data_IF_194199753663
#
_entry.id   IF_194199753663
#
_cell.length_a   1.000
_cell.length_b   1.000
_cell.length_c   1.000
_cell.angle_alpha   90.00
_cell.angle_beta   90.00
_cell.angle_gamma   90.00
#
_symmetry.space_group_name_H-M   'P 1'
#
loop_
_entity.id
_entity.type
_entity.pdbx_description
1 polymer ?
#
# COMPACT_ATOMS: atom_id res chain seq x y z
N UNK A 1 -19.42 8.67 -11.45
CA UNK A 1 -18.50 8.89 -10.68
C UNK A 1 -17.00 8.84 -10.91
N UNK A 2 -16.05 10.07 -10.95
CA UNK A 2 -14.98 9.57 -11.78
C UNK A 2 -13.81 9.08 -10.82
N UNK A 3 -13.34 8.39 -11.58
CA UNK A 3 -12.04 7.63 -10.32
C UNK A 3 -11.35 8.93 -9.57
N UNK A 4 -10.86 8.40 -8.71
CA UNK A 4 -9.76 9.26 -7.57
C UNK A 4 -8.56 9.36 -8.67
N UNK A 5 -7.77 7.98 -8.88
CA UNK A 5 -7.08 8.12 -9.76
C UNK A 5 -7.06 7.24 -11.37
N UNK A 6 -6.69 7.42 -12.28
CA UNK A 6 -6.35 6.48 -13.50
C UNK A 6 -5.65 6.68 -14.35
N UNK A 7 -5.85 5.78 -14.95
CA UNK A 7 -3.99 5.36 -15.79
C UNK A 7 -4.79 5.05 -16.74
N UNK A 8 -4.44 5.71 -18.01
CA UNK A 8 -4.95 4.87 -19.71
C UNK A 8 -3.60 5.27 -20.32
N UNK A 9 -3.64 3.59 -21.23
CA UNK A 9 -2.29 2.99 -21.87
C UNK A 9 -0.94 3.33 -21.40
N UNK A 10 -0.30 3.67 -20.44
CA UNK A 10 0.28 4.06 -19.39
C UNK A 10 1.56 2.84 -19.98
N UNK A 11 2.72 3.48 -20.50
CA UNK A 11 4.06 2.33 -20.73
C UNK A 11 5.30 3.61 -19.74
N UNK A 12 6.16 3.01 -19.57
CA UNK A 12 7.44 3.33 -18.89
C UNK A 12 8.86 2.59 -19.01
N UNK A 13 9.51 3.73 -19.09
CA UNK A 13 10.54 3.31 -19.13
C UNK A 13 11.84 3.88 -18.68
N UNK A 14 13.00 3.50 -17.37
CA UNK A 14 13.84 3.89 -17.20
C UNK A 14 15.32 3.88 -18.03
N UNK A 15 15.79 5.50 -17.69
CA UNK A 15 16.50 6.03 -18.78
C UNK A 15 17.76 4.80 -19.00
N UNK A 16 18.27 4.59 -19.69
CA UNK A 16 18.97 3.52 -19.96
C UNK A 16 18.57 1.85 -19.82
N UNK A 17 17.70 1.48 -19.64
CA UNK A 17 17.06 0.28 -19.08
C UNK A 17 16.82 -0.32 -20.91
N UNK A 18 16.88 -1.58 -21.42
CA UNK A 18 16.63 -2.28 -22.45
C UNK A 18 14.74 -2.51 -22.66
N UNK A 19 14.79 -2.77 -21.60
CA UNK A 19 13.17 -3.29 -21.53
C UNK A 19 12.02 -1.78 -21.07
N UNK A 20 10.86 -2.16 -21.20
CA UNK A 20 9.50 -1.48 -20.11
C UNK A 20 9.44 -2.02 -19.27
N UNK A 21 9.67 -1.02 -17.80
CA UNK A 21 9.02 -1.38 -16.31
C UNK A 21 8.14 -1.39 -16.57
N UNK A 22 6.94 -1.16 -17.23
CA UNK A 22 5.40 -1.20 -17.11
C UNK A 22 5.19 -0.96 -18.74
N UNK A 23 4.05 -1.58 -19.22
CA UNK A 23 3.44 -1.91 -20.75
C UNK A 23 1.84 -1.79 -20.84
N UNK A 24 1.31 -0.58 -21.33
CA UNK A 24 -0.19 -0.35 -21.95
C UNK A 24 -1.21 -0.47 -20.39
N UNK A 25 -0.67 -0.26 -19.41
CA UNK A 25 -1.45 0.03 -18.33
C UNK A 25 -2.69 1.17 -18.57
N UNK A 26 -3.78 0.10 -18.14
CA UNK A 26 -5.61 0.65 -17.31
C UNK A 26 -5.70 0.36 -16.50
N UNK A 27 -5.75 1.19 -15.92
CA UNK A 27 -6.28 1.07 -14.46
C UNK A 27 -7.09 2.22 -14.06
N UNK A 28 -8.07 2.44 -12.90
CA UNK A 28 -8.71 3.50 -12.59
C UNK A 28 -8.75 2.58 -10.51
N UNK A 29 -9.02 3.54 -10.03
CA UNK A 29 -8.57 3.50 -8.26
C UNK A 29 -9.54 4.40 -7.81
N UNK A 30 -10.72 4.26 -6.97
CA UNK A 30 -11.74 5.08 -6.78
C UNK A 30 -11.29 5.32 -5.39
N UNK A 31 -11.73 6.40 -4.42
CA UNK A 31 -11.94 6.80 -3.20
C UNK A 31 -12.70 6.28 -2.30
N UNK A 32 -11.56 6.09 -1.13
CA UNK A 32 -12.09 5.22 -0.10
C UNK A 32 -11.65 3.81 -0.64
N UNK A 33 -10.55 3.25 -1.85
CA UNK A 33 -10.60 2.20 -1.98
C UNK A 33 -9.31 1.28 -1.33
N UNK A 34 -8.78 0.20 -0.61
CA UNK A 34 -7.71 -0.34 -0.48
C UNK A 34 -7.41 -1.33 -1.54
N UNK A 35 -6.63 -0.80 -2.67
CA UNK A 35 -6.03 -1.64 -3.42
C UNK A 35 -4.73 -1.93 -3.17
N UNK A 36 -4.33 -3.68 -3.24
CA UNK A 36 -2.97 -4.04 -2.91
C UNK A 36 -2.57 -4.45 -4.59
N UNK A 37 -1.31 -4.47 -4.58
CA UNK A 37 -0.28 -5.04 -5.73
C UNK A 37 0.23 -5.97 -5.86
N UNK A 38 0.44 -6.72 -6.36
CA UNK A 38 0.61 -8.34 -6.22
C UNK A 38 1.75 -8.28 -7.28
N UNK A 39 3.01 -8.97 -7.05
CA UNK A 39 3.83 -9.74 -8.13
C UNK A 39 5.06 -9.47 -7.92
N UNK A 40 6.23 -10.13 -8.59
CA UNK A 40 7.27 -10.57 -8.48
C UNK A 40 8.34 -9.38 -8.66
N UNK A 41 9.39 -9.52 -7.67
CA UNK A 41 10.85 -8.50 -8.35
C UNK A 41 10.88 -7.68 -9.76
N UNK A 42 10.71 -7.22 -9.74
CA UNK A 42 11.02 -6.35 -11.15
C UNK A 42 10.14 -6.43 -11.90
N UNK A 43 8.19 -6.72 -11.39
CA UNK A 43 7.41 -6.75 -12.42
C UNK A 43 6.64 -5.23 -12.71
N UNK A 44 7.38 -4.45 -12.10
CA UNK A 44 6.99 -3.15 -11.89
C UNK A 44 6.23 -2.02 -11.04
N UNK A 45 5.68 -2.80 -9.82
CA UNK A 45 4.93 -2.39 -8.92
C UNK A 45 5.40 -0.97 -7.97
N UNK A 46 6.87 -1.02 -7.67
CA UNK A 46 7.17 0.30 -7.22
C UNK A 46 7.38 1.44 -8.45
N UNK A 47 7.37 0.83 -9.87
CA UNK A 47 7.58 1.54 -10.72
C UNK A 47 5.63 2.25 -10.53
N UNK A 48 5.06 1.80 -10.65
CA UNK A 48 3.14 2.31 -10.66
C UNK A 48 3.17 3.62 -9.35
N UNK A 49 3.58 2.90 -8.29
CA UNK A 49 3.18 3.69 -7.39
C UNK A 49 3.96 5.25 -7.24
N UNK A 50 5.19 5.38 -8.01
CA UNK A 50 5.91 6.37 -8.49
C UNK A 50 5.25 7.03 -9.32
N UNK A 51 4.80 6.83 -10.25
CA UNK A 51 4.13 7.01 -11.36
C UNK A 51 2.55 7.92 -11.14
N UNK A 52 2.12 7.37 -9.89
CA UNK A 52 0.99 8.10 -8.85
C UNK A 52 1.26 9.27 -8.58
N UNK A 53 2.07 9.50 -7.85
CA UNK A 53 2.11 10.86 -7.07
C UNK A 53 3.18 11.64 -8.15
N UNK A 54 3.75 11.14 -9.45
CA UNK A 54 4.33 12.12 -9.83
C UNK A 54 6.26 11.65 -10.27
N UNK A 55 6.58 11.58 -9.22
CA UNK A 55 8.01 11.11 -9.25
C UNK A 55 8.68 10.45 -10.22
N UNK A 56 8.01 9.73 -11.19
CA UNK A 56 8.04 9.21 -12.45
C UNK A 56 6.50 9.64 -13.50
N UNK A 57 6.98 9.97 -14.75
CA UNK A 57 6.67 10.58 -15.79
C UNK A 57 6.13 9.44 -16.75
N UNK A 58 4.89 9.15 -17.06
CA UNK A 58 4.70 7.76 -17.92
C UNK A 58 5.80 8.83 -19.07
N UNK A 59 6.13 7.42 -20.35
CA UNK A 59 6.40 7.41 -21.95
C UNK A 59 5.57 7.84 -22.79
N UNK A 60 4.52 6.96 -22.18
CA UNK A 60 3.42 7.28 -23.13
C UNK A 60 2.27 6.73 -22.08
N UNK A 61 0.91 7.06 -22.75
CA UNK A 61 -0.51 7.57 -22.38
C UNK A 61 -0.83 8.76 -20.99
N UNK A 62 -1.19 8.63 -20.04
CA UNK A 62 -1.54 9.54 -19.59
C UNK A 62 -1.80 9.14 -17.56
N UNK A 63 -1.52 9.74 -17.12
CA UNK A 63 -1.74 9.76 -15.32
C UNK A 63 -2.88 10.53 -15.11
N UNK A 64 -3.75 10.87 -14.38
CA UNK A 64 -5.03 11.70 -13.33
C UNK A 64 -4.93 11.19 -12.34
N UNK A 65 -5.33 12.61 -11.70
CA UNK A 65 -5.12 12.11 -10.10
C UNK A 65 -5.58 13.06 -9.66
N UNK A 66 -6.82 12.76 -8.86
CA UNK A 66 -7.96 13.98 -8.35
C UNK A 66 -8.24 15.24 -9.67
N UNK A 67 -8.75 14.54 -10.88
CA UNK A 67 -8.67 15.60 -12.26
C UNK A 67 -7.70 16.17 -12.57
N UNK A 68 -6.31 15.86 -11.99
CA UNK A 68 -5.03 16.90 -12.03
C UNK A 68 -4.23 15.79 -13.17
N UNK A 69 -4.11 16.42 -14.39
CA UNK A 69 -3.15 15.19 -15.59
C UNK A 69 -1.63 15.81 -14.73
N UNK A 70 -0.76 14.57 -14.61
CA UNK A 70 0.48 14.13 -14.51
C UNK A 70 1.70 14.73 -15.26
N UNK A 71 1.02 14.94 -16.93
CA UNK A 71 1.95 15.63 -18.08
C UNK A 71 2.01 17.43 -17.88
N UNK A 72 1.16 17.88 -16.88
CA UNK A 72 0.98 19.26 -16.44
C UNK A 72 2.10 19.67 -15.37
N UNK A 73 3.13 19.91 -16.04
CA UNK A 73 3.82 20.59 -14.93
C UNK A 73 3.81 21.34 -13.54
N UNK A 74 2.44 22.38 -14.02
CA UNK A 74 2.28 23.10 -12.72
C UNK A 74 1.38 22.51 -12.14
N UNK A 75 1.00 21.23 -12.36
CA UNK A 75 -0.45 20.34 -11.35
C UNK A 75 0.26 19.35 -10.10
N UNK A 76 2.06 19.24 -10.98
CA UNK A 76 2.38 17.87 -9.94
C UNK A 76 2.87 17.82 -8.70
N UNK A 77 2.84 19.36 -7.89
CA UNK A 77 2.87 19.43 -6.83
C UNK A 77 1.72 19.70 -5.79
N UNK A 78 0.74 19.72 -6.54
CA UNK A 78 -0.68 19.54 -6.16
C UNK A 78 -1.34 17.70 -6.02
N UNK A 79 -0.42 17.37 -7.35
CA UNK A 79 -0.74 15.94 -7.54
C UNK A 79 0.15 15.02 -5.65
N UNK A 80 1.17 15.26 -5.43
CA UNK A 80 1.90 15.05 -4.80
C UNK A 80 1.65 15.44 -3.08
N UNK A 81 0.54 16.44 -2.85
CA UNK A 81 -0.21 16.91 -1.76
C UNK A 81 -1.34 15.94 -1.79
N UNK A 82 -1.69 15.05 -3.11
CA UNK A 82 -3.40 14.31 -2.80
C UNK A 82 -2.79 13.02 -2.45
N UNK A 83 -1.17 12.39 -2.77
CA UNK A 83 -0.84 11.08 -2.87
C UNK A 83 0.35 11.16 -1.99
N UNK A 84 0.15 10.52 -1.07
CA UNK A 84 1.15 10.91 0.05
C UNK A 84 2.23 9.33 -0.66
N UNK A 85 3.79 8.86 0.19
CA UNK A 85 3.75 7.68 -0.61
C UNK A 85 5.09 7.64 1.03
N UNK A 86 5.08 5.92 1.07
CA UNK A 86 5.78 5.76 1.97
C UNK A 86 6.50 4.74 2.01
N UNK A 87 7.62 4.67 2.37
CA UNK A 87 8.75 3.71 1.24
C UNK A 87 9.20 2.79 1.82
N UNK A 88 9.64 1.17 1.79
CA UNK A 88 10.31 0.06 1.87
C UNK A 88 11.22 0.35 3.62
N UNK A 89 12.13 1.10 2.72
CA UNK A 89 13.55 1.43 4.41
C UNK A 89 13.04 2.57 5.02
N UNK A 90 12.54 2.12 6.55
CA UNK A 90 12.48 3.90 7.18
C UNK A 90 13.57 4.42 7.45
N UNK A 91 14.68 3.73 7.54
CA UNK A 91 16.51 4.22 7.43
C UNK A 91 16.43 5.63 6.75
N UNK A 92 16.35 5.58 5.62
CA UNK A 92 16.45 6.17 4.21
C UNK A 92 15.04 7.42 4.39
N UNK A 93 14.26 7.71 5.00
CA UNK A 93 13.18 8.64 5.14
C UNK A 93 13.25 9.67 5.75
N UNK A 94 13.99 9.52 6.94
CA UNK A 94 14.22 10.41 7.85
C UNK A 94 15.32 11.22 7.32
N UNK A 95 15.21 13.10 7.11
CA UNK A 95 15.79 14.30 6.59
C UNK A 95 15.93 14.99 8.06
N UNK A 96 15.64 15.22 9.03
CA UNK A 96 15.24 16.11 10.17
C UNK A 96 16.34 15.35 11.55
N UNK A 97 16.37 15.94 12.62
CA UNK A 97 17.39 15.73 13.78
C UNK A 97 16.43 15.23 15.23
N UNK A 98 14.90 15.02 15.02
CA UNK A 98 13.72 15.17 15.49
C UNK A 98 12.94 14.58 15.27
N UNK A 99 12.16 13.70 15.78
CA UNK A 99 10.84 12.64 14.95
C UNK A 99 9.72 13.92 14.74
N UNK A 100 9.79 15.12 15.89
CA UNK A 100 8.71 16.45 15.74
C UNK A 100 9.10 17.35 14.56
N UNK A 101 10.50 17.30 14.22
CA UNK A 101 11.21 17.94 12.63
C UNK A 101 11.08 18.07 11.92
N UNK A 102 11.18 16.34 11.69
CA UNK A 102 10.49 15.33 10.41
C UNK A 102 9.42 15.05 10.07
N UNK A 103 8.26 15.51 11.31
CA UNK A 103 6.59 15.46 11.15
C UNK A 103 6.66 16.74 10.18
N UNK A 104 7.00 17.79 10.86
CA UNK A 104 6.74 19.39 11.07
C UNK A 104 7.28 19.75 8.93
N UNK A 105 8.69 18.69 8.55
CA UNK A 105 9.07 18.77 6.98
C UNK A 105 8.16 19.11 5.99
N UNK A 106 7.26 18.05 6.18
CA UNK A 106 6.29 18.02 4.96
C UNK A 106 5.43 19.42 4.60
N UNK A 107 5.29 19.86 6.04
CA UNK A 107 4.03 20.77 6.75
C UNK A 107 5.29 22.12 6.29
N UNK A 108 6.27 22.44 6.55
CA UNK A 108 6.94 23.88 5.98
C UNK A 108 6.75 23.92 4.69
N UNK A 109 7.35 23.08 3.82
CA UNK A 109 7.18 23.04 2.23
C UNK A 109 6.10 23.27 1.97
N UNK A 110 4.68 22.90 2.16
CA UNK A 110 3.31 23.55 2.38
C UNK A 110 3.13 24.67 2.63
N UNK A 111 4.11 25.54 3.34
CA UNK A 111 3.94 26.92 3.91
C UNK A 111 2.84 27.36 5.17
N UNK A 112 2.57 25.89 5.83
CA UNK A 112 1.89 25.62 6.95
C UNK A 112 1.97 26.63 8.40
N UNK A 113 1.07 27.30 8.76
CA UNK A 113 1.42 28.33 9.63
C UNK A 113 1.68 27.44 11.08
N UNK A 114 2.66 28.02 11.75
CA UNK A 114 3.53 26.97 12.94
C UNK A 114 2.45 26.48 13.80
N UNK A 115 1.23 27.05 14.32
CA UNK A 115 0.11 27.03 14.97
C UNK A 115 -0.42 25.69 14.82
N UNK A 116 -0.77 25.78 13.35
CA UNK A 116 -1.26 24.83 12.28
C UNK A 116 -0.91 23.56 12.50
N UNK A 117 0.81 23.61 12.17
CA UNK A 117 1.91 22.53 12.16
C UNK A 117 2.02 22.21 13.96
N UNK A 118 2.02 22.48 14.74
CA UNK A 118 1.93 22.00 16.02
C UNK A 118 0.58 21.37 16.42
N UNK A 119 -0.44 21.60 15.91
CA UNK A 119 -1.36 20.78 15.90
C UNK A 119 -2.17 19.81 15.28
N UNK A 120 -1.29 19.59 13.99
CA UNK A 120 -1.20 18.16 13.05
C UNK A 120 -0.30 17.44 13.45
N UNK A 121 1.10 17.97 14.14
CA UNK A 121 2.23 16.90 14.29
C UNK A 121 1.57 16.50 15.84
N UNK A 122 0.74 17.14 16.58
CA UNK A 122 0.42 16.58 18.03
C UNK A 122 -0.91 15.40 17.47
N UNK A 123 -2.27 15.83 16.25
CA UNK A 123 -3.04 14.97 16.19
C UNK A 123 -2.17 13.57 15.50
N UNK A 124 -1.17 13.77 14.84
CA UNK A 124 -1.14 12.06 13.90
C UNK A 124 0.42 11.58 14.39
N UNK A 125 0.60 12.45 15.29
CA UNK A 125 1.71 11.72 16.21
C UNK A 125 0.78 10.75 17.24
N UNK A 126 -0.34 11.08 17.85
CA UNK A 126 -1.25 10.80 18.35
C UNK A 126 -1.54 9.50 18.05
N UNK A 127 -2.08 9.87 16.80
CA UNK A 127 -2.93 8.71 15.84
C UNK A 127 -2.22 7.55 15.95
N UNK A 128 -1.19 7.74 15.63
CA UNK A 128 -0.24 6.38 15.20
C UNK A 128 0.53 5.81 16.27
N UNK A 129 0.56 6.64 17.62
CA UNK A 129 0.85 5.89 19.01
C UNK A 129 2.20 6.28 19.17
N UNK A 130 3.11 7.28 18.33
CA UNK A 130 4.15 8.00 19.05
C UNK A 130 4.31 9.12 19.31
N UNK A 131 3.54 9.41 19.87
CA UNK A 131 3.01 11.21 20.48
C UNK A 131 4.15 11.21 21.58
N UNK A 132 5.20 10.15 22.21
CA UNK A 132 6.07 9.97 23.17
C UNK A 132 7.23 9.95 22.75
N UNK A 133 7.21 9.92 21.61
CA UNK A 133 8.58 9.81 20.22
C UNK A 133 9.41 11.33 20.14
N UNK A 134 8.19 12.47 20.21
CA UNK A 134 8.27 13.40 19.51
C UNK A 134 9.54 13.91 19.21
N UNK A 135 10.21 14.14 20.81
CA UNK A 135 11.20 14.74 21.05
C UNK A 135 12.60 13.96 20.48
N UNK A 136 12.50 12.45 20.30
CA UNK A 136 13.79 11.58 20.14
C UNK A 136 14.42 11.88 18.99
N UNK A 137 15.39 11.30 18.56
CA UNK A 137 16.03 11.22 17.33
C UNK A 137 16.01 9.52 16.67
N UNK A 138 15.21 10.23 15.34
CA UNK A 138 15.29 8.77 14.43
C UNK A 138 16.19 7.68 14.42
N UNK A 139 17.38 7.45 14.53
CA UNK A 139 18.30 6.59 14.81
C UNK A 139 17.92 5.74 15.57
N UNK A 140 17.44 6.42 16.52
CA UNK A 140 17.26 5.50 18.18
C UNK A 140 15.99 4.43 18.37
N UNK A 141 15.13 5.13 17.36
CA UNK A 141 13.54 4.26 17.19
C UNK A 141 13.85 2.87 16.92
N UNK A 142 12.85 2.13 17.01
CA UNK A 142 13.07 1.13 16.53
C UNK A 142 12.00 0.87 14.76
N UNK A 143 12.33 -0.24 13.86
CA UNK A 143 12.22 -0.25 12.73
C UNK A 143 10.14 -0.32 12.24
N UNK A 144 9.68 -1.03 13.18
CA UNK A 144 8.17 -0.11 13.55
C UNK A 144 7.84 0.97 13.63
N UNK A 145 8.48 1.63 14.62
CA UNK A 145 8.28 2.89 15.12
C UNK A 145 8.48 3.70 14.49
N UNK A 146 9.85 3.30 13.44
CA UNK A 146 10.32 4.66 12.43
C UNK A 146 9.03 4.43 11.22
N UNK A 147 8.62 3.40 10.93
CA UNK A 147 7.46 3.35 9.70
C UNK A 147 6.26 4.05 10.48
N UNK A 148 6.08 3.79 11.75
CA UNK A 148 4.60 4.68 11.82
C UNK A 148 5.23 6.57 11.97
N UNK A 149 6.42 6.93 12.27
CA UNK A 149 7.13 8.27 12.36
C UNK A 149 6.75 8.41 10.45
N UNK A 150 6.95 8.02 9.56
CA UNK A 150 7.03 8.26 8.31
C UNK A 150 5.62 8.15 7.83
N UNK A 151 4.69 7.27 8.26
CA UNK A 151 3.20 7.75 8.31
C UNK A 151 2.71 9.14 8.80
N UNK A 152 2.65 9.21 9.43
CA UNK A 152 2.64 10.20 10.87
C UNK A 152 3.06 11.68 10.11
N UNK A 153 3.59 11.81 9.35
CA UNK A 153 4.29 12.72 8.36
C UNK A 153 3.84 12.68 7.37
N UNK A 154 3.68 11.70 6.63
CA UNK A 154 2.87 11.62 5.30
C UNK A 154 1.65 12.06 5.92
N UNK A 155 0.40 11.75 7.06
CA UNK A 155 -0.65 11.91 7.55
C UNK A 155 -0.88 13.51 8.03
N UNK A 156 -0.16 14.10 8.01
CA UNK A 156 0.34 15.56 8.18
C UNK A 156 -0.19 16.22 7.67
N UNK A 157 0.43 15.94 6.39
CA UNK A 157 0.06 16.83 4.97
C UNK A 157 -1.68 16.62 4.23
N UNK A 158 -2.27 15.74 5.07
CA UNK A 158 -3.74 15.08 4.61
C UNK A 158 -4.22 15.01 3.79
N UNK A 159 -3.41 14.01 2.87
CA UNK A 159 -3.48 13.32 1.20
C UNK A 159 -4.58 12.44 1.44
N UNK A 160 -5.22 12.71 0.01
CA UNK A 160 -6.35 11.66 -0.14
C UNK A 160 -5.63 10.21 -0.31
N UNK A 161 -4.63 9.81 -0.68
CA UNK A 161 -4.15 8.71 -0.95
C UNK A 161 -2.77 8.32 -0.36
N UNK A 162 -2.28 7.31 0.08
CA UNK A 162 -1.28 7.09 0.64
C UNK A 162 -0.80 5.44 -0.20
N UNK A 163 0.09 5.73 -0.77
CA UNK A 163 1.02 4.28 -1.47
C UNK A 163 1.88 3.70 -0.58
N UNK A 164 2.03 2.58 -0.21
CA UNK A 164 2.70 1.97 0.90
C UNK A 164 3.76 1.13 0.33
N UNK A 165 4.79 1.30 -0.21
CA UNK A 165 5.92 0.39 -1.12
C UNK A 165 6.37 -0.27 -0.21
N UNK A 166 5.80 -1.46 -0.30
CA UNK A 166 6.50 -2.68 0.88
C UNK A 166 7.00 -2.07 2.17
N UNK A 167 6.01 -1.58 3.03
CA UNK A 167 6.46 -0.38 4.04
C UNK A 167 6.10 -1.37 5.40
N UNK A 168 5.86 -2.67 5.16
CA UNK A 168 5.97 -3.77 5.98
C UNK A 168 7.42 -4.97 6.13
N UNK A 169 8.00 -4.30 5.07
CA UNK A 169 9.32 -5.81 4.81
C UNK A 169 10.02 -5.89 6.00
N UNK A 170 10.79 -5.03 5.83
CA UNK A 170 11.75 -4.60 6.77
C UNK A 170 11.42 -4.72 8.01
N UNK A 171 10.39 -5.22 8.91
CA UNK A 171 9.92 -4.99 10.47
C UNK A 171 10.08 -6.67 10.78
N UNK A 172 10.17 -6.28 11.95
CA UNK A 172 10.07 -7.42 13.28
C UNK A 172 8.42 -7.64 13.22
N UNK A 173 7.72 -9.57 13.46
CA UNK A 173 6.45 -9.54 13.54
C UNK A 173 5.86 -8.94 14.16
N UNK A 174 6.42 -8.24 15.46
CA UNK A 174 5.79 -6.93 16.44
C UNK A 174 5.13 -5.63 15.41
N UNK A 175 6.32 -5.27 14.95
CA UNK A 175 6.57 -3.94 14.27
C UNK A 175 5.58 -4.16 13.14
N UNK A 176 5.63 -5.27 12.23
CA UNK A 176 4.69 -5.05 11.56
C UNK A 176 3.70 -5.16 11.24
N UNK A 177 2.67 -5.99 12.65
CA UNK A 177 1.36 -5.79 13.13
C UNK A 177 0.68 -4.40 13.75
N UNK A 178 2.00 -3.84 14.85
CA UNK A 178 1.35 -2.56 14.60
C UNK A 178 1.27 -1.20 13.24
N UNK A 179 2.26 -1.55 12.60
CA UNK A 179 2.08 -0.91 11.17
C UNK A 179 1.03 -1.00 10.42
N UNK A 180 0.76 -2.90 10.36
CA UNK A 180 -0.79 -2.96 9.76
C UNK A 180 -2.08 -2.24 10.46
N UNK A 181 -1.96 -2.38 12.09
CA UNK A 181 -3.26 -1.98 12.67
C UNK A 181 -3.49 -0.33 12.36
N UNK A 182 -2.74 0.20 12.11
CA UNK A 182 -2.20 1.53 11.59
C UNK A 182 -2.93 1.95 10.50
N UNK A 183 -2.48 1.02 9.34
CA UNK A 183 -2.90 1.15 8.02
C UNK A 183 -4.09 0.77 8.37
N UNK A 184 -4.88 -0.13 8.50
CA UNK A 184 -6.34 -0.27 8.96
C UNK A 184 -7.29 0.48 9.11
N UNK A 185 -6.57 1.09 10.38
CA UNK A 185 -7.34 2.28 11.04
C UNK A 185 -7.52 3.62 10.23
N UNK A 186 -6.37 4.36 9.49
CA UNK A 186 -6.56 4.88 8.99
C UNK A 186 -7.61 4.73 7.47
N UNK A 187 -7.57 3.46 6.69
CA UNK A 187 -8.36 3.30 6.26
C UNK A 187 -9.80 3.36 6.50
N UNK A 188 -10.12 2.69 7.79
CA UNK A 188 -11.48 2.95 8.20
C UNK A 188 -11.74 4.65 8.20
N UNK A 189 -10.76 5.32 8.46
CA UNK A 189 -11.32 6.87 8.29
C UNK A 189 -11.05 7.55 7.13
N UNK A 190 -11.38 6.85 6.13
CA UNK A 190 -11.52 7.05 4.43
C UNK A 190 -10.22 7.30 3.83
N UNK A 191 -9.05 7.47 4.35
CA UNK A 191 -7.87 7.24 3.49
C UNK A 191 -8.23 6.35 2.50
N UNK A 192 -8.05 6.17 1.31
CA UNK A 192 -7.41 5.73 -0.08
C UNK A 192 -6.01 4.90 0.34
N UNK A 193 -6.24 3.70 -0.06
CA UNK A 193 -4.78 2.84 0.17
C UNK A 193 -4.14 2.20 -1.38
N UNK A 194 -3.07 1.99 -1.07
CA UNK A 194 -2.13 1.31 -2.03
C UNK A 194 -1.24 1.03 -1.58
N UNK A 195 -1.51 -0.49 -1.51
CA UNK A 195 -0.30 -1.63 -1.31
C UNK A 195 0.38 -1.80 -1.86
N UNK A 196 1.75 -1.69 -1.95
CA UNK A 196 2.48 -2.79 -2.79
C UNK A 196 3.36 -3.45 -1.40
N UNK A 197 2.71 -4.85 -2.21
CA UNK A 197 3.25 -6.09 -1.27
C UNK A 197 3.81 -7.06 -1.74
N UNK A 198 4.37 -8.03 -1.26
CA UNK A 198 4.53 -9.62 -1.04
C UNK A 198 3.67 -10.41 0.36
N UNK A 199 3.41 -9.58 0.95
CA UNK A 199 2.79 -10.49 2.04
C UNK A 199 1.65 -10.78 2.15
N UNK A 200 0.60 -11.86 1.94
CA UNK A 200 -0.46 -12.30 1.37
C UNK A 200 -1.59 -11.99 2.41
N UNK A 201 -0.84 -11.63 3.71
CA UNK A 201 -1.98 -11.43 4.86
C UNK A 201 -2.32 -10.04 4.56
N UNK A 202 -1.49 -9.42 3.96
CA UNK A 202 -1.75 -7.43 4.39
C UNK A 202 -2.93 -7.45 2.87
N UNK A 203 -2.24 -8.54 1.87
CA UNK A 203 -3.09 -8.57 0.15
C UNK A 203 -4.92 -8.49 0.51
N UNK A 204 -4.96 -9.55 1.82
CA UNK A 204 -6.46 -9.84 1.85
C UNK A 204 -6.93 -9.24 2.32
N UNK A 205 -6.61 -8.04 3.02
CA UNK A 205 -7.12 -6.91 3.72
C UNK A 205 -7.73 -5.88 2.59
N UNK A 206 -7.31 -6.22 1.34
CA UNK A 206 -7.46 -5.65 0.19
C UNK A 206 -9.18 -5.69 -0.14
N UNK A 207 -9.13 -4.38 -0.50
CA UNK A 207 -11.00 -4.72 -1.36
C UNK A 207 -10.74 -5.18 -3.03
N UNK A 208 -9.36 -5.20 -3.43
CA UNK A 208 -9.23 -5.25 -5.02
C UNK A 208 -8.10 -5.60 -4.90
N UNK A 209 -7.27 -6.55 -5.51
CA UNK A 209 -6.08 -7.13 -6.18
C UNK A 209 -5.30 -6.95 -7.41
N UNK A 210 -4.38 -5.79 -7.75
CA UNK A 210 -4.00 -5.92 -9.26
C UNK A 210 -2.62 -6.50 -9.35
N UNK A 211 -2.44 -7.39 -10.08
CA UNK A 211 -1.27 -8.30 -10.16
C UNK A 211 -0.21 -8.30 -11.33
N UNK A 212 0.49 -7.73 -11.38
CA UNK A 212 1.92 -7.30 -12.00
C UNK A 212 2.82 -8.59 -12.58
N UNK A 213 2.79 -8.74 -13.65
CA UNK A 213 3.73 -9.91 -14.36
C UNK A 213 4.56 -9.15 -15.78
N UNK A 214 6.10 -9.07 -15.74
CA UNK A 214 6.52 -8.37 -16.95
C UNK A 214 6.27 -7.00 -17.53
N UNK A 215 5.45 -5.97 -16.33
CA UNK A 215 5.35 -4.15 -16.87
C UNK A 215 3.92 -4.91 -17.10
N UNK A 216 3.33 -5.97 -16.67
CA UNK A 216 2.04 -5.76 -17.58
C UNK A 216 0.86 -6.08 -16.53
N UNK A 217 -0.33 -5.72 -16.38
CA UNK A 217 -1.52 -6.21 -15.42
C UNK A 217 -1.69 -7.70 -15.92
N UNK A 218 -1.41 -8.24 -15.00
CA UNK A 218 -1.83 -9.77 -15.79
C UNK A 218 -3.01 -10.13 -15.04
N UNK A 219 -3.34 -9.95 -13.88
CA UNK A 219 -5.15 -10.51 -13.52
C UNK A 219 -5.14 -8.97 -12.37
N UNK A 220 -6.66 -8.95 -12.10
CA UNK A 220 -7.43 -7.87 -11.42
C UNK A 220 -8.50 -8.51 -11.11
N UNK A 221 -9.48 -8.03 -9.96
CA UNK A 221 -10.14 -8.60 -8.91
C UNK A 221 -10.33 -8.60 -7.70
N UNK A 222 -11.28 -8.95 -7.28
CA UNK A 222 -11.53 -8.60 -5.76
C UNK A 222 -10.49 -10.62 -4.77
N UNK A 223 -9.80 -9.96 -3.88
CA UNK A 223 -8.96 -11.32 -3.15
C UNK A 223 -9.52 -12.95 -3.13
N UNK A 224 -11.03 -12.73 -2.94
CA UNK A 224 -11.58 -13.78 -3.30
C UNK A 224 -11.32 -14.50 -4.35
N UNK A 225 -11.88 -14.25 -5.73
CA UNK A 225 -11.82 -14.45 -6.75
C UNK A 225 -10.68 -14.61 -7.63
N UNK A 226 -9.30 -13.98 -7.13
CA UNK A 226 -8.10 -14.49 -7.23
C UNK A 226 -7.10 -15.36 -6.68
N UNK A 227 -7.86 -15.42 -5.57
CA UNK A 227 -7.25 -16.96 -4.32
C UNK A 227 -7.55 -18.01 -4.54
N UNK A 228 -8.67 -18.25 -5.48
CA UNK A 228 -9.50 -19.13 -5.94
C UNK A 228 -9.14 -19.84 -7.02
N UNK A 229 -7.94 -19.07 -7.79
CA UNK A 229 -6.79 -19.63 -8.89
C UNK A 229 -5.60 -19.56 -8.67
N UNK A 230 -5.92 -20.90 -7.81
CA UNK A 230 -4.25 -21.61 -7.19
C UNK A 230 -3.28 -21.84 -8.37
N UNK A 231 -3.66 -22.52 -9.33
CA UNK A 231 -3.06 -22.81 -10.13
C UNK A 231 -2.30 -21.64 -11.03
N UNK A 232 -2.88 -20.49 -11.22
CA UNK A 232 -2.64 -19.55 -12.64
C UNK A 232 -1.83 -18.41 -11.55
N UNK A 233 -2.25 -18.28 -10.17
CA UNK A 233 -0.88 -17.32 -9.12
C UNK A 233 -0.14 -18.11 -8.71
N UNK A 234 0.10 -19.98 -8.97
CA UNK A 234 1.39 -20.21 -8.84
C UNK A 234 2.36 -20.10 -10.47
N UNK A 235 1.30 -20.22 -11.46
CA UNK A 235 2.35 -20.00 -12.49
C UNK A 235 2.85 -18.65 -12.91
N UNK A 236 2.25 -17.24 -11.99
CA UNK A 236 2.88 -16.45 -12.19
C UNK A 236 3.67 -15.90 -10.53
N UNK A 237 4.04 -16.93 -10.26
CA UNK A 237 5.23 -16.91 -9.45
C UNK A 237 4.66 -16.24 -7.93
N UNK A 238 3.18 -15.87 -7.52
CA UNK A 238 2.79 -15.91 -6.28
C UNK A 238 2.51 -16.89 -5.49
N UNK A 239 3.08 -16.48 -4.29
CA UNK A 239 2.41 -17.75 -2.61
C UNK A 239 0.65 -17.63 -2.62
N UNK A 240 0.15 -18.34 -1.65
CA UNK A 240 -1.39 -18.14 -1.42
C UNK A 240 -1.31 -17.87 0.24
N UNK A 241 -2.22 -17.06 0.63
CA UNK A 241 -2.48 -17.06 1.91
C UNK A 241 -2.40 -18.74 2.13
N UNK A 242 -1.51 -18.83 3.83
CA UNK A 242 -1.82 -20.10 4.60
C UNK A 242 -3.09 -20.81 4.57
N UNK A 243 -4.65 -20.07 4.97
CA UNK A 243 -5.81 -20.05 5.33
C UNK A 243 -6.47 -21.00 3.61
N UNK A 244 -5.39 -20.60 2.82
CA UNK A 244 -6.22 -20.37 1.14
C UNK A 244 -5.68 -21.74 0.85
N UNK A 245 -4.16 -22.25 0.86
CA UNK A 245 -3.33 -23.47 0.87
C UNK A 245 -3.91 -24.51 1.88
N UNK A 246 -4.07 -24.88 2.99
CA UNK A 246 -4.62 -25.38 4.07
C UNK A 246 -6.02 -25.60 3.44
N UNK A 247 -6.96 -25.44 3.04
CA UNK A 247 -8.09 -25.21 2.53
C UNK A 247 -8.31 -25.91 1.20
N UNK A 248 -7.09 -25.98 0.68
CA UNK A 248 -7.25 -27.01 -0.94
C UNK A 248 -6.40 -28.54 -0.65
N UNK A 249 -5.28 -27.87 0.24
CA UNK A 249 -5.30 -29.85 0.80
C UNK A 249 -6.61 -30.51 1.52
N UNK A 250 -7.19 -29.89 2.20
CA UNK A 250 -8.23 -30.59 2.83
C UNK A 250 -9.71 -31.03 1.98
N UNK A 251 -9.17 -29.83 0.93
CA UNK A 251 -10.04 -30.61 -0.15
C UNK A 251 -9.90 -31.71 -0.98
N UNK A 252 -8.21 -31.93 -1.12
CA UNK A 252 -7.83 -33.45 -1.53
C UNK A 252 -7.97 -34.39 -1.10
N UNK A 253 -8.09 -33.87 0.27
CA UNK A 253 -8.18 -35.06 1.03
C UNK A 253 -9.68 -35.09 1.80
N UNK A 254 -10.68 -34.74 0.44
CA UNK A 254 -12.38 -35.32 0.70
C UNK A 254 -12.71 -34.07 1.84
N UNK A 255 -12.27 -33.66 2.64
CA UNK A 255 -13.40 -32.26 3.29
C UNK A 255 -13.50 -30.94 2.67
N UNK A 256 -15.21 -30.95 2.09
CA UNK A 256 -15.31 -29.71 1.52
C UNK A 256 -15.73 -28.57 2.89
N UNK A 257 -15.19 -27.36 3.00
CA UNK A 257 -15.58 -26.13 3.48
C UNK A 257 -17.07 -25.72 2.86
N UNK A 258 -17.69 -24.98 3.07
CA UNK A 258 -19.10 -24.19 3.09
C UNK A 258 -18.29 -22.97 1.96
N UNK A 259 -17.33 -22.21 2.34
CA UNK A 259 -17.25 -21.16 1.73
C UNK A 259 -15.30 -21.16 1.75
N UNK A 260 -15.09 -20.43 1.08
CA UNK A 260 -13.50 -19.98 0.94
C UNK A 260 -13.08 -19.15 2.09
N UNK A 261 -12.29 -19.57 2.75
CA UNK A 261 -11.97 -18.25 4.37
C UNK A 261 -10.53 -18.08 3.33
N UNK A 262 -10.35 -16.59 3.66
CA UNK A 262 -9.10 -16.11 3.68
C UNK A 262 -8.03 -15.44 4.96
N UNK A 263 -8.94 -16.07 5.88
CA UNK A 263 -7.99 -15.80 7.13
C UNK A 263 -7.77 -16.81 7.76
N UNK A 264 -6.97 -17.03 8.79
CA UNK A 264 -7.05 -18.14 9.78
C UNK A 264 -7.82 -18.00 10.55
N UNK A 265 -8.49 -16.84 11.13
CA UNK A 265 -9.77 -16.88 12.12
C UNK A 265 -10.84 -17.35 11.10
N UNK A 266 -11.54 -17.17 10.01
CA UNK A 266 -12.42 -17.32 9.45
C UNK A 266 -12.02 -18.70 9.27
N UNK A 267 -10.84 -19.56 8.99
CA UNK A 267 -10.98 -20.91 9.05
C UNK A 267 -11.17 -21.61 10.02
N UNK A 268 -10.13 -21.34 11.38
CA UNK A 268 -10.47 -21.62 12.60
C UNK A 268 -11.86 -21.83 12.99
N UNK A 269 -13.12 -21.25 12.25
CA UNK A 269 -14.37 -20.90 12.78
C UNK A 269 -14.81 -22.09 12.07
N UNK A 270 -14.85 -22.03 10.57
CA UNK A 270 -15.31 -22.91 9.54
C UNK A 270 -14.89 -24.90 9.90
N UNK A 271 -13.85 -24.73 10.56
CA UNK A 271 -13.26 -25.92 11.24
C UNK A 271 -14.05 -26.36 11.84
N UNK A 272 -14.20 -25.80 13.20
CA UNK A 272 -14.62 -25.97 14.54
C UNK A 272 -16.19 -25.83 13.73
N UNK A 273 -17.00 -25.17 13.30
CA UNK A 273 -18.72 -25.68 12.68
C UNK A 273 -18.87 -26.53 12.10
N UNK A 274 -17.53 -27.35 11.35
CA UNK A 274 -17.71 -28.42 10.43
C UNK A 274 -17.88 -29.67 11.67
N UNK A 275 -16.83 -30.01 12.85
CA UNK A 275 -16.75 -30.87 13.78
C UNK A 275 -18.04 -30.47 14.09
N UNK A 276 -18.31 -29.49 15.15
CA UNK A 276 -19.43 -29.60 15.99
C UNK A 276 -20.55 -29.92 15.43
N UNK A 277 -20.80 -29.71 14.15
CA UNK A 277 -22.26 -29.99 13.49
C UNK A 277 -22.20 -31.77 13.42
N UNK A 278 -20.99 -32.38 13.88
CA UNK A 278 -21.03 -33.96 13.60
C UNK A 278 -21.45 -34.88 15.20
#
# INVERSE_FOLDING_TARGET
MSALISLDNVTFQYENADDYALRDLTVSIEANEWVAILGRNGSGKSTFGRLLNGLHLPSKGTVMVSGMSTKNESELWSIRNVVGMVFQNPEHQFVATTVRDDLAFGLENLGVSREIMEERITKYASLVGIAHLLESEPHRLSGGQKQRVAIAGIMAMEPEVIVFDEATSMLDPIGRKEVMETIQMLHQRGVTIISITHDMDEAVLASRLLLFHEGRLALEGRPEELFSKKERLTELGLSLPFSVELQHELEEEGITLRKTCLSESELMNELWTLYSAK
#
